data_IF_525152328121
#
_entry.id   IF_525152328121
#
_cell.length_a   1.000
_cell.length_b   1.000
_cell.length_c   1.000
_cell.angle_alpha   90.00
_cell.angle_beta   90.00
_cell.angle_gamma   90.00
#
_symmetry.space_group_name_H-M   'P 1'
#
loop_
_entity.id
_entity.type
_entity.pdbx_description
1 polymer ?
#
# COMPACT_ATOMS: atom_id res chain seq x y z
N UNK A 1 -13.27 9.18 20.02
CA UNK A 1 -12.98 8.84 19.23
C UNK A 1 -13.15 7.68 18.78
N UNK A 2 -14.63 7.35 17.91
CA UNK A 2 -14.65 6.10 17.92
C UNK A 2 -13.66 5.30 16.31
N UNK A 3 -13.41 4.09 16.44
CA UNK A 3 -12.59 3.09 15.78
C UNK A 3 -13.83 2.96 14.81
N UNK A 4 -12.97 3.32 13.22
CA UNK A 4 -13.28 3.08 11.86
C UNK A 4 -13.82 2.01 11.85
N UNK A 5 -14.95 1.45 10.78
CA UNK A 5 -15.57 0.20 11.07
C UNK A 5 -14.05 -0.65 10.02
N UNK A 6 -14.11 -1.85 10.59
CA UNK A 6 -13.37 -2.61 9.77
C UNK A 6 -13.58 -2.74 8.37
N UNK A 7 -12.21 -2.22 7.72
CA UNK A 7 -12.57 -2.04 6.35
C UNK A 7 -12.63 -3.14 5.08
N UNK A 8 -12.31 -4.39 6.02
CA UNK A 8 -12.25 -5.44 5.21
C UNK A 8 -12.20 -6.74 6.13
N UNK A 9 -13.04 -8.00 5.68
CA UNK A 9 -12.97 -9.06 6.13
C UNK A 9 -11.84 -9.95 6.17
N UNK A 10 -10.77 -10.70 7.42
CA UNK A 10 -9.27 -10.90 7.28
C UNK A 10 -9.73 -12.30 6.33
N UNK A 11 -10.65 -12.89 6.12
CA UNK A 11 -11.33 -14.06 5.98
C UNK A 11 -10.82 -14.35 3.91
N UNK A 12 -10.84 -13.68 3.36
CA UNK A 12 -10.07 -13.56 1.91
C UNK A 12 -8.04 -13.97 1.85
N UNK A 13 -7.85 -12.83 2.82
CA UNK A 13 -6.07 -12.96 2.58
C UNK A 13 -5.61 -14.17 3.10
N UNK A 14 -5.98 -14.50 4.05
CA UNK A 14 -5.80 -15.92 4.83
C UNK A 14 -6.16 -17.21 3.79
N UNK A 15 -7.45 -16.99 3.04
CA UNK A 15 -8.03 -17.89 2.12
C UNK A 15 -7.17 -17.67 0.46
N UNK A 16 -6.43 -16.87 0.56
CA UNK A 16 -5.40 -16.22 -0.71
C UNK A 16 -4.18 -17.31 -0.36
N UNK A 17 -3.67 -16.67 0.89
CA UNK A 17 -2.28 -17.13 1.25
C UNK A 17 -2.12 -18.59 1.53
N UNK A 18 -3.36 -19.16 2.22
CA UNK A 18 -3.74 -20.82 1.97
C UNK A 18 -3.58 -21.24 0.88
N UNK A 19 -3.87 -21.11 -0.31
CA UNK A 19 -3.78 -21.43 -1.74
C UNK A 19 -2.72 -21.31 -2.07
N UNK A 20 -1.54 -20.25 -2.27
CA UNK A 20 -0.72 -19.65 -2.48
C UNK A 20 0.95 -19.71 -1.59
N UNK A 21 1.26 -20.49 -1.39
CA UNK A 21 2.25 -21.15 -0.23
C UNK A 21 3.54 -20.26 -1.07
N UNK A 22 3.45 -19.90 -2.00
CA UNK A 22 4.28 -19.79 -3.12
C UNK A 22 5.21 -18.06 -2.78
N UNK A 23 3.78 -17.31 -2.43
CA UNK A 23 4.06 -15.74 -1.95
C UNK A 23 4.39 -15.25 -1.39
N UNK A 24 5.96 -14.74 -1.67
CA UNK A 24 6.87 -14.12 -0.91
C UNK A 24 6.40 -12.74 -0.38
N UNK A 25 5.67 -12.04 -0.96
CA UNK A 25 5.57 -10.26 -1.56
C UNK A 25 4.02 -9.92 -1.95
N UNK A 26 3.97 -9.32 -1.35
CA UNK A 26 2.62 -8.16 -1.90
C UNK A 26 2.85 -6.76 -1.70
N UNK A 27 2.17 -6.33 -3.43
CA UNK A 27 2.37 -5.46 -4.24
C UNK A 27 0.96 -4.40 -3.27
N UNK A 28 1.27 -3.13 -3.08
CA UNK A 28 -0.05 -2.41 -2.07
C UNK A 28 0.06 -1.21 -3.27
N UNK A 29 -1.14 -0.85 -4.40
CA UNK A 29 -1.24 -0.45 -5.63
C UNK A 29 -2.08 0.53 -5.13
N UNK A 30 -1.23 2.26 -5.15
CA UNK A 30 -2.90 2.85 -5.56
C UNK A 30 -2.22 3.64 -6.98
N UNK A 31 -3.28 4.04 -7.66
CA UNK A 31 -3.20 5.41 -8.69
C UNK A 31 -3.32 6.97 -7.89
N UNK A 32 -2.19 7.81 -8.16
CA UNK A 32 -2.34 9.18 -8.04
C UNK A 32 -3.47 9.57 -8.79
N UNK A 33 -3.42 11.19 -8.92
CA UNK A 33 -4.53 11.78 -9.69
C UNK A 33 -4.35 12.17 -10.93
N UNK A 34 -3.00 11.53 -11.48
CA UNK A 34 -2.47 11.41 -13.34
C UNK A 34 -2.52 9.65 -13.40
N UNK A 35 -3.28 9.38 -12.87
CA UNK A 35 -3.66 7.68 -13.13
C UNK A 35 -2.49 6.75 -12.61
N UNK A 36 -0.99 7.43 -12.36
CA UNK A 36 0.42 6.85 -12.35
C UNK A 36 0.37 5.48 -10.85
N UNK A 37 0.45 4.19 -11.26
CA UNK A 37 0.35 3.36 -10.15
C UNK A 37 1.66 3.62 -9.01
N UNK A 38 1.30 3.94 -8.07
CA UNK A 38 2.39 4.06 -7.14
C UNK A 38 2.13 2.89 -5.92
N UNK A 39 3.16 2.44 -4.93
CA UNK A 39 2.92 1.47 -3.84
C UNK A 39 4.27 1.59 -3.07
N UNK A 40 3.88 0.36 -2.36
CA UNK A 40 4.67 -0.23 -1.70
C UNK A 40 4.71 -1.78 -1.45
N UNK A 41 5.44 -2.29 -1.93
CA UNK A 41 6.27 -3.90 -1.52
C UNK A 41 6.11 -4.47 -0.22
N UNK A 42 5.33 -5.26 0.40
CA UNK A 42 5.32 -5.47 1.89
C UNK A 42 5.26 -7.06 1.47
N UNK A 43 6.38 -7.45 2.71
CA UNK A 43 6.08 -8.99 3.07
C UNK A 43 4.95 -10.09 3.32
N UNK A 44 4.70 -11.11 3.19
CA UNK A 44 3.19 -11.89 3.07
C UNK A 44 2.72 -11.88 4.38
N UNK A 45 3.42 -11.87 5.38
CA UNK A 45 3.36 -12.04 6.94
C UNK A 45 3.02 -10.54 6.91
N UNK A 46 3.12 -9.50 6.59
CA UNK A 46 2.31 -8.37 7.04
C UNK A 46 0.93 -7.81 6.42
N UNK A 47 0.64 -8.88 5.06
CA UNK A 47 -0.83 -8.71 4.78
C UNK A 47 -2.11 -8.89 5.88
N UNK A 48 -2.16 -9.02 6.70
CA UNK A 48 -2.92 -9.28 7.87
C UNK A 48 -3.08 -7.95 8.27
N UNK A 49 -2.03 -7.48 8.79
CA UNK A 49 -1.59 -6.12 9.87
C UNK A 49 -2.64 -5.04 8.77
N UNK A 50 -2.11 -5.56 7.26
CA UNK A 50 -2.82 -4.16 6.57
C UNK A 50 -3.81 -4.06 6.25
N UNK A 51 -5.18 -5.25 6.19
CA UNK A 51 -6.16 -5.57 6.45
C UNK A 51 -6.72 -4.91 7.38
N UNK A 52 -6.33 -5.41 8.77
CA UNK A 52 -6.80 -4.76 9.90
C UNK A 52 -7.06 -3.31 10.37
N UNK A 53 -5.72 -2.54 10.05
CA UNK A 53 -5.39 -1.70 10.53
C UNK A 53 -4.22 -0.36 9.45
N UNK A 54 -4.36 -0.92 7.93
CA UNK A 54 -3.66 -0.25 6.58
C UNK A 54 -2.30 -0.16 7.15
N UNK A 55 -1.92 0.58 6.16
CA UNK A 55 -0.78 0.92 6.28
C UNK A 55 -0.03 2.17 6.04
N UNK A 56 0.73 3.11 6.59
CA UNK A 56 1.63 4.34 6.03
C UNK A 56 2.29 4.34 4.84
N UNK A 57 1.98 4.88 4.13
CA UNK A 57 3.03 5.57 2.84
C UNK A 57 3.53 6.32 2.96
N UNK A 58 4.83 6.63 2.76
CA UNK A 58 5.31 8.10 2.29
C UNK A 58 4.89 8.93 1.64
N UNK A 59 4.80 9.98 2.23
CA UNK A 59 3.75 11.74 2.01
C UNK A 59 4.35 11.89 0.40
N UNK A 60 5.67 11.42 0.18
CA UNK A 60 6.95 11.68 -0.59
C UNK A 60 6.20 11.01 -2.44
N UNK A 61 5.34 9.88 -2.27
CA UNK A 61 4.70 9.02 -2.74
C UNK A 61 3.83 9.82 -4.09
N UNK A 62 3.52 11.39 -3.68
CA UNK A 62 2.57 12.14 -4.07
C UNK A 62 3.71 13.46 -5.19
N UNK A 63 4.65 13.59 -4.49
CA UNK A 63 5.63 14.29 -5.00
C UNK A 63 6.61 14.06 -6.18
N UNK A 64 5.82 12.65 -6.57
CA UNK A 64 6.53 12.31 -8.05
C UNK A 64 5.82 13.33 -9.49
N UNK A 65 6.66 13.45 -10.30
CA UNK A 65 6.35 13.26 -11.97
C UNK A 65 5.42 11.98 -12.44
N UNK A 66 5.26 12.26 -13.29
CA UNK A 66 4.41 11.16 -14.28
C UNK A 66 5.90 10.02 -15.04
N UNK A 67 7.06 10.46 -14.69
CA UNK A 67 8.51 9.53 -15.12
C UNK A 67 9.16 8.72 -13.57
N UNK A 68 8.61 9.35 -12.73
CA UNK A 68 8.21 8.85 -11.37
C UNK A 68 9.99 9.91 -10.44
N UNK A 69 10.35 10.96 -11.52
CA UNK A 69 11.08 11.52 -10.96
C UNK A 69 10.17 12.38 -9.61
N UNK A 70 11.04 12.45 -9.05
CA UNK A 70 11.05 13.87 -7.03
C UNK A 70 11.07 15.06 -7.59
N UNK A 71 9.60 15.78 -7.54
CA UNK A 71 9.48 16.98 -7.86
C UNK A 71 10.19 17.62 -6.46
N UNK A 72 11.26 18.28 -6.42
CA UNK A 72 11.35 18.81 -5.01
C UNK A 72 11.12 19.96 -4.86
N UNK A 73 10.21 21.00 -5.19
CA UNK A 73 9.51 22.15 -5.12
C UNK A 73 8.86 21.68 -4.49
N UNK A 74 8.14 20.66 -4.28
CA UNK A 74 7.09 19.69 -2.90
C UNK A 74 7.70 20.24 -1.51
N UNK A 75 8.72 19.91 -1.56
CA UNK A 75 9.29 19.82 -0.60
C UNK A 75 9.48 18.66 0.70
N UNK A 76 8.41 17.71 -0.32
CA UNK A 76 8.85 16.23 0.36
C UNK A 76 9.60 15.29 -0.26
N UNK A 77 10.82 15.80 -0.67
CA UNK A 77 11.52 14.82 -1.50
C UNK A 77 12.99 14.71 -0.70
N UNK A 78 12.71 15.24 0.39
CA UNK A 78 14.18 15.35 1.57
C UNK A 78 14.51 13.91 2.52
#
# INVERSE_FOLDING_TARGET
MSVPPRAIQLNEANAFLKKHPEVLYVDLLIADMNGVVRGKRIERTALHKVYEKGINLPASLFALDINGSTVESTGLGL
#
